data_IF_950139241562
#
_entry.id   IF_950139241562
#
_cell.length_a   1.000
_cell.length_b   1.000
_cell.length_c   1.000
_cell.angle_alpha   90.00
_cell.angle_beta   90.00
_cell.angle_gamma   90.00
#
_symmetry.space_group_name_H-M   'P 1'
#
loop_
_entity.id
_entity.type
_entity.pdbx_description
1 polymer ?
#
# COMPACT_ATOMS: atom_id res chain seq x y z
N UNK A 1 -10.40 0.32 4.04
CA UNK A 1 -11.57 -0.21 3.96
C UNK A 1 -11.64 0.18 2.41
N UNK A 2 -12.16 -1.23 1.11
CA UNK A 2 -12.71 -1.09 0.39
C UNK A 2 -14.08 -0.46 0.64
N UNK A 3 -14.18 0.92 0.61
CA UNK A 3 -15.81 0.99 0.77
C UNK A 3 -16.22 0.83 -0.32
N UNK A 4 -17.42 0.01 0.17
CA UNK A 4 -18.59 -0.74 -0.55
C UNK A 4 -19.26 -0.08 -1.08
N UNK A 5 -19.20 1.13 -1.22
CA UNK A 5 -19.71 2.35 -2.15
C UNK A 5 -18.69 3.39 -3.20
N UNK A 6 -17.94 2.71 -3.40
CA UNK A 6 -16.80 3.23 -4.58
C UNK A 6 -17.62 3.25 -5.90
N UNK A 7 -18.26 4.11 -6.87
CA UNK A 7 -18.54 4.10 -7.92
C UNK A 7 -17.73 3.79 -9.15
N UNK A 8 -17.62 2.35 -9.68
CA UNK A 8 -16.90 2.39 -10.28
C UNK A 8 -17.05 2.75 -12.18
N UNK A 9 -18.67 3.02 -12.08
CA UNK A 9 -19.26 3.45 -13.48
C UNK A 9 -18.87 5.05 -13.60
N UNK A 10 -18.16 5.88 -12.30
CA UNK A 10 -18.00 6.78 -12.48
C UNK A 10 -16.26 7.15 -13.16
N UNK A 11 -15.74 6.21 -13.08
CA UNK A 11 -14.04 6.31 -13.22
C UNK A 11 -14.31 6.03 -14.94
N UNK A 12 -15.31 4.63 -15.64
CA UNK A 12 -15.22 4.42 -16.50
C UNK A 12 -15.46 5.61 -17.49
N UNK A 13 -16.67 6.99 -17.10
CA UNK A 13 -16.91 7.81 -17.56
C UNK A 13 -15.65 8.92 -17.98
N UNK A 14 -15.24 9.07 -16.76
CA UNK A 14 -13.80 9.99 -16.34
C UNK A 14 -12.39 9.28 -17.12
N UNK A 15 -12.34 8.20 -17.44
CA UNK A 15 -11.41 7.41 -18.32
C UNK A 15 -11.72 7.70 -20.06
N UNK A 16 -12.99 7.13 -20.47
CA UNK A 16 -12.93 7.73 -21.61
C UNK A 16 -13.01 9.35 -22.27
N UNK A 17 -13.69 10.01 -21.46
CA UNK A 17 -13.13 11.65 -21.51
C UNK A 17 -11.52 11.86 -21.79
N UNK A 18 -11.37 11.01 -20.51
CA UNK A 18 -9.59 11.68 -20.67
C UNK A 18 -9.19 10.54 -21.61
N UNK A 19 -9.38 10.16 -22.32
CA UNK A 19 -8.65 9.43 -23.68
C UNK A 19 -9.14 10.22 -24.51
N UNK A 20 -10.65 11.10 -24.63
CA UNK A 20 -10.56 12.00 -25.63
C UNK A 20 -9.79 13.32 -25.26
N UNK A 21 -9.27 13.66 -24.38
CA UNK A 21 -8.36 14.32 -23.80
C UNK A 21 -8.70 15.41 -23.34
N UNK A 22 -9.82 15.30 -22.86
CA UNK A 22 -10.31 16.02 -21.55
C UNK A 22 -9.53 16.01 -20.04
N UNK A 23 -8.60 16.68 -20.02
CA UNK A 23 -7.82 17.34 -18.88
C UNK A 23 -8.30 17.19 -17.46
N UNK A 24 -9.84 17.68 -17.24
CA UNK A 24 -10.43 18.35 -16.25
C UNK A 24 -10.71 16.61 -15.64
N UNK A 25 -11.12 15.63 -16.42
CA UNK A 25 -12.36 14.43 -16.31
C UNK A 25 -10.73 13.89 -15.88
N UNK A 26 -9.20 13.80 -16.27
CA UNK A 26 -8.14 12.98 -15.96
C UNK A 26 -7.65 13.83 -14.53
N UNK A 27 -7.76 14.38 -14.18
CA UNK A 27 -7.89 15.51 -13.25
C UNK A 27 -8.68 14.65 -11.61
N UNK A 28 -9.60 14.39 -12.30
CA UNK A 28 -10.78 14.23 -11.09
C UNK A 28 -10.39 12.51 -10.71
N UNK A 29 -10.49 11.83 -12.35
CA UNK A 29 -10.06 10.40 -12.19
C UNK A 29 -8.51 9.90 -11.29
N UNK A 30 -7.21 10.96 -11.43
CA UNK A 30 -6.07 10.81 -10.53
C UNK A 30 -6.74 10.88 -8.91
N UNK A 31 -7.54 12.32 -8.85
CA UNK A 31 -7.33 12.91 -7.19
C UNK A 31 -8.42 11.55 -6.82
N UNK A 32 -9.41 10.71 -7.53
CA UNK A 32 -10.48 10.04 -6.55
C UNK A 32 -9.64 8.66 -6.20
N UNK A 33 -8.22 8.72 -6.67
CA UNK A 33 -7.59 7.23 -6.21
C UNK A 33 -5.99 7.61 -5.54
N UNK A 34 -5.89 8.78 -5.64
CA UNK A 34 -4.36 9.34 -5.41
C UNK A 34 -4.67 8.81 -3.68
N UNK A 35 -4.98 9.28 -2.82
CA UNK A 35 -5.20 9.19 -1.40
C UNK A 35 -5.12 7.71 -1.06
N UNK A 36 -5.85 6.66 -1.70
CA UNK A 36 -5.84 5.49 -1.63
C UNK A 36 -4.03 4.67 -1.90
N UNK A 37 -3.56 5.05 -3.00
CA UNK A 37 -2.27 4.73 -3.34
C UNK A 37 -1.64 5.32 -2.38
N UNK A 38 -1.32 6.43 -1.86
CA UNK A 38 -0.67 7.13 -0.83
C UNK A 38 -1.07 6.48 0.48
N UNK A 39 -2.40 6.18 0.61
CA UNK A 39 -2.20 5.00 2.22
C UNK A 39 -1.41 4.07 2.45
N UNK A 40 -1.38 3.56 1.01
CA UNK A 40 -1.08 1.85 0.94
C UNK A 40 0.89 2.34 1.51
N UNK A 41 1.07 3.28 0.25
CA UNK A 41 2.44 4.05 -0.14
C UNK A 41 3.11 4.18 1.18
N UNK A 42 2.66 4.74 2.24
CA UNK A 42 2.71 5.43 4.01
C UNK A 42 3.08 4.21 4.29
N UNK A 43 2.11 3.15 4.42
CA UNK A 43 2.01 2.05 5.18
C UNK A 43 3.16 0.93 5.03
N UNK A 44 3.70 1.00 3.57
CA UNK A 44 4.69 0.06 3.15
C UNK A 44 6.35 1.07 3.25
N UNK A 45 6.47 2.13 2.78
CA UNK A 45 7.65 2.87 3.10
C UNK A 45 8.04 3.57 3.87
N UNK A 46 7.06 3.55 4.79
CA UNK A 46 7.21 3.97 6.77
C UNK A 46 7.93 5.48 6.57
N UNK A 47 7.37 6.07 5.61
CA UNK A 47 7.84 7.20 5.68
C UNK A 47 7.37 7.98 4.52
N UNK A 48 6.99 9.50 5.32
CA UNK A 48 6.63 10.65 4.43
C UNK A 48 6.68 11.09 3.09
N UNK A 49 7.60 11.37 2.90
CA UNK A 49 8.02 11.74 1.93
C UNK A 49 8.70 10.48 0.68
N UNK A 50 8.96 9.66 1.22
CA UNK A 50 8.71 8.13 0.61
C UNK A 50 8.31 8.00 -0.26
N UNK A 51 7.14 8.25 0.53
CA UNK A 51 5.52 7.75 0.49
C UNK A 51 4.83 8.55 -0.71
N UNK A 52 4.76 9.82 -0.64
CA UNK A 52 4.56 10.56 -1.43
C UNK A 52 5.11 10.74 -3.25
N UNK A 53 6.56 10.47 -2.69
CA UNK A 53 7.79 10.14 -4.21
C UNK A 53 6.81 9.09 -4.81
N UNK A 54 6.35 8.03 -4.34
CA UNK A 54 5.94 6.67 -4.58
C UNK A 54 4.89 6.75 -5.16
N UNK A 55 3.93 7.58 -4.63
CA UNK A 55 2.65 7.81 -4.96
C UNK A 55 2.84 8.57 -6.13
N UNK A 56 3.50 9.22 -6.47
CA UNK A 56 3.48 10.65 -7.62
C UNK A 56 4.28 9.92 -8.81
N UNK A 57 5.49 8.70 -8.49
CA UNK A 57 5.63 7.70 -9.35
C UNK A 57 4.48 6.85 -9.97
N UNK A 58 3.86 6.50 -9.20
CA UNK A 58 2.59 5.33 -9.56
C UNK A 58 1.78 6.15 -9.78
N UNK A 59 0.84 7.49 -9.87
CA UNK A 59 0.08 7.96 -10.69
C UNK A 59 1.00 8.53 -12.03
N UNK A 60 1.58 8.59 -12.19
CA UNK A 60 2.79 8.64 -13.49
C UNK A 60 2.74 7.68 -14.34
N UNK A 61 2.64 6.75 -13.98
CA UNK A 61 2.65 5.41 -14.52
C UNK A 61 1.59 5.05 -15.13
N UNK A 62 0.50 5.58 -14.30
CA UNK A 62 -1.04 5.29 -14.32
C UNK A 62 -1.40 6.53 -15.72
N UNK A 63 -1.40 7.36 -15.48
CA UNK A 63 -1.54 9.01 -16.51
C UNK A 63 -1.12 8.21 -18.04
N UNK A 64 0.41 7.66 -17.81
CA UNK A 64 1.10 7.46 -19.22
C UNK A 64 1.02 5.70 -19.59
N UNK A 65 0.09 4.81 -18.99
CA UNK A 65 -0.51 3.89 -19.16
C UNK A 65 -1.79 3.82 -19.61
N UNK A 66 -2.85 5.30 -19.19
CA UNK A 66 -3.98 4.56 -19.31
C UNK A 66 -4.34 3.95 -20.41
N UNK A 67 -4.36 4.76 -21.39
CA UNK A 67 -4.24 4.07 -23.17
C UNK A 67 -4.37 2.85 -23.14
N UNK A 68 -3.95 1.62 -22.31
CA UNK A 68 -3.11 0.55 -22.16
C UNK A 68 -4.66 -0.35 -21.71
N UNK A 69 -5.57 0.64 -21.04
CA UNK A 69 -6.52 -0.17 -19.96
C UNK A 69 -7.53 -0.55 -21.05
N UNK A 70 -8.19 -1.50 -20.82
CA UNK A 70 -8.83 -2.61 -21.98
C UNK A 70 -10.59 -2.82 -21.23
N UNK A 71 -10.51 -2.27 -19.93
CA UNK A 71 -11.77 -2.81 -19.57
C UNK A 71 -11.90 -4.11 -18.99
N UNK A 72 -11.22 -4.96 -19.15
CA UNK A 72 -11.34 -6.50 -18.19
C UNK A 72 -11.28 -6.42 -17.05
N UNK A 73 -10.90 -5.51 -16.26
CA UNK A 73 -11.47 -5.49 -14.87
C UNK A 73 -11.55 -4.22 -14.42
N UNK A 74 -11.84 -3.78 -13.13
CA UNK A 74 -12.56 -2.81 -12.69
C UNK A 74 -11.17 -1.71 -12.55
N UNK A 75 -11.55 -0.97 -12.82
CA UNK A 75 -9.87 0.32 -13.04
C UNK A 75 -9.24 0.43 -11.97
N UNK A 76 -9.60 0.20 -10.88
CA UNK A 76 -8.72 0.53 -9.49
C UNK A 76 -8.05 -0.97 -9.34
N UNK A 77 -8.37 -2.05 -9.99
CA UNK A 77 -7.94 -3.17 -9.71
C UNK A 77 -6.46 -3.25 -11.12
N UNK A 78 -6.71 -2.74 -11.94
CA UNK A 78 -5.80 -2.15 -13.20
C UNK A 78 -4.79 -1.51 -11.68
N UNK A 79 -5.44 -0.23 -11.85
CA UNK A 79 -4.79 0.40 -11.10
C UNK A 79 -3.45 0.05 -10.24
N UNK A 80 -4.45 -0.85 -9.20
CA UNK A 80 -3.56 -1.59 -7.99
C UNK A 80 -2.53 -2.32 -8.55
N UNK A 81 -2.29 -2.97 -9.52
CA UNK A 81 -1.39 -3.58 -10.59
C UNK A 81 0.16 -2.91 -10.91
N UNK A 82 -0.43 -1.53 -11.42
CA UNK A 82 0.81 -0.71 -11.86
C UNK A 82 1.42 -0.10 -10.39
N UNK A 83 0.47 0.23 -9.73
CA UNK A 83 0.94 0.36 -8.08
C UNK A 83 1.77 -0.31 -7.66
N UNK A 84 0.96 -1.80 -7.40
CA UNK A 84 1.90 -2.95 -6.77
C UNK A 84 3.31 -3.53 -7.52
N UNK A 85 3.20 -3.22 -8.85
CA UNK A 85 4.50 -4.04 -9.42
C UNK A 85 5.44 -2.31 -9.20
N UNK A 86 5.16 -1.40 -9.26
CA UNK A 86 6.18 -0.61 -8.47
C UNK A 86 6.77 -0.77 -7.23
N UNK A 87 5.80 -1.15 -6.43
CA UNK A 87 5.91 -1.17 -4.91
C UNK A 87 6.93 -2.06 -4.88
N UNK A 88 7.12 -3.25 -5.30
CA UNK A 88 7.77 -4.46 -5.31
C UNK A 88 9.19 -4.29 -5.86
N UNK A 89 9.26 -3.29 -7.04
CA UNK A 89 10.22 -3.11 -7.62
C UNK A 89 11.05 -2.05 -7.44
N UNK A 90 10.46 -1.38 -6.34
CA UNK A 90 10.88 0.44 -5.85
C UNK A 90 12.45 -0.30 -5.00
N UNK A 91 13.83 0.79 -5.42
CA UNK A 91 14.61 0.85 -4.67
C UNK A 91 14.29 0.50 -2.96
N UNK A 92 15.21 -0.25 -2.53
CA UNK A 92 15.37 -0.06 -0.99
C UNK A 92 15.18 1.74 -0.48
N UNK A 93 14.27 1.87 0.48
CA UNK A 93 14.41 2.88 0.73
C UNK A 93 15.20 3.43 2.02
N UNK A 94 15.65 4.71 2.19
CA UNK A 94 16.47 4.87 3.51
C UNK A 94 16.05 4.53 4.99
N UNK A 95 14.95 4.36 5.36
CA UNK A 95 14.25 3.53 6.50
C UNK A 95 14.37 1.56 6.50
N UNK A 96 13.94 1.49 5.41
CA UNK A 96 14.49 -0.06 4.74
C UNK A 96 15.63 -0.31 5.26
N UNK A 97 16.37 0.65 4.80
CA UNK A 97 18.02 0.18 4.85
C UNK A 97 18.46 0.47 6.15
N UNK A 98 18.08 1.51 7.03
CA UNK A 98 18.45 1.38 8.53
C UNK A 98 17.67 0.24 9.15
N UNK A 99 16.51 -0.09 8.95
CA UNK A 99 16.24 -1.26 9.61
C UNK A 99 16.63 -2.20 9.83
N UNK A 100 16.88 -3.00 7.99
CA UNK A 100 17.48 -3.74 7.96
C UNK A 100 19.02 -4.19 8.38
N UNK A 101 20.03 -2.87 8.56
CA UNK A 101 20.96 -3.30 9.62
C UNK A 101 20.80 -3.08 10.76
N UNK A 102 19.98 -2.11 11.25
CA UNK A 102 19.46 -2.90 12.92
C UNK A 102 19.45 -4.15 13.15
N UNK A 103 18.43 -5.12 12.56
CA UNK A 103 18.28 -6.18 12.45
C UNK A 103 19.37 -7.30 12.59
N UNK A 104 20.27 -6.91 11.64
CA UNK A 104 21.44 -7.64 11.73
C UNK A 104 22.27 -7.52 13.02
N UNK A 105 22.08 -6.43 13.69
CA UNK A 105 23.09 -5.99 14.45
C UNK A 105 22.28 -6.44 16.10
N UNK A 106 20.94 -6.49 16.37
CA UNK A 106 19.99 -6.92 17.26
C UNK A 106 19.85 -8.38 17.67
N UNK A 107 20.46 -9.15 16.48
CA UNK A 107 20.57 -10.38 17.31
C UNK A 107 20.98 -10.46 18.71
N UNK A 108 22.08 -9.56 19.39
CA UNK A 108 22.47 -9.57 20.94
C UNK A 108 21.68 -9.38 21.82
N UNK A 109 20.24 -8.71 21.83
CA UNK A 109 19.85 -7.90 22.93
C UNK A 109 18.09 -8.01 22.85
N UNK A 110 17.59 -9.09 23.26
CA UNK A 110 16.36 -8.95 23.29
C UNK A 110 15.72 -8.37 24.38
N UNK A 111 16.29 -7.34 25.37
CA UNK A 111 15.55 -7.09 26.48
C UNK A 111 16.36 -5.64 26.75
N UNK A 112 15.43 -4.91 25.73
CA UNK A 112 15.05 -3.66 26.55
C UNK A 112 13.52 -3.33 25.48
N UNK A 113 12.76 -3.50 26.92
CA UNK A 113 11.21 -2.97 26.70
C UNK A 113 11.40 -1.90 27.45
N UNK A 114 10.92 -0.72 26.16
CA UNK A 114 10.93 0.70 27.20
C UNK A 114 9.94 0.79 27.66
N UNK A 115 10.25 1.09 29.11
CA UNK A 115 9.31 1.77 30.45
C UNK A 115 8.63 3.05 30.02
N UNK A 116 7.39 2.44 29.61
CA UNK A 116 6.31 3.13 29.63
C UNK A 116 6.02 4.39 30.17
N UNK A 117 6.51 5.55 30.64
CA UNK A 117 6.55 6.39 31.42
C UNK A 117 4.97 7.06 31.17
N UNK A 118 3.61 6.99 31.92
CA UNK A 118 2.60 7.38 31.83
C UNK A 118 2.31 9.19 30.73
N UNK A 119 2.37 8.96 29.69
CA UNK A 119 1.51 10.21 28.69
C UNK A 119 0.52 10.56 28.71
N UNK A 120 -0.06 11.48 29.60
CA UNK A 120 -1.54 12.33 29.26
C UNK A 120 -2.30 11.88 28.01
N UNK A 121 -3.19 11.35 27.57
CA UNK A 121 -3.47 10.31 26.36
C UNK A 121 -4.36 11.43 26.13
N UNK A 122 -4.07 11.78 24.94
CA UNK A 122 -5.20 13.18 24.22
C UNK A 122 -5.40 12.30 23.12
N UNK A 123 -6.66 12.20 22.41
CA UNK A 123 -7.12 10.97 21.33
C UNK A 123 -6.04 11.11 20.25
N UNK A 124 -5.99 12.52 20.20
CA UNK A 124 -4.76 12.79 18.31
C UNK A 124 -3.51 11.74 18.75
N UNK A 125 -2.78 11.74 20.09
CA UNK A 125 -1.63 11.37 21.13
C UNK A 125 -2.10 9.77 20.56
N UNK A 126 -3.16 9.23 20.84
CA UNK A 126 -3.74 7.97 20.74
C UNK A 126 -3.15 7.21 19.25
N UNK A 127 -3.85 8.01 18.74
CA UNK A 127 -4.23 7.77 17.14
C UNK A 127 -2.50 7.75 16.79
N UNK A 128 -1.75 8.43 17.18
CA UNK A 128 -0.21 8.63 16.21
C UNK A 128 0.50 7.70 17.23
N UNK A 129 0.10 7.23 18.67
CA UNK A 129 0.82 6.35 18.68
C UNK A 129 0.19 4.61 17.94
N UNK A 130 -0.95 4.61 18.30
CA UNK A 130 -1.76 3.27 17.57
C UNK A 130 -0.55 3.32 15.46
N UNK A 131 -0.54 4.39 15.11
CA UNK A 131 0.13 4.43 13.70
C UNK A 131 1.49 4.06 14.14
N UNK A 132 2.16 4.49 15.05
CA UNK A 132 3.71 4.09 15.29
C UNK A 132 4.12 2.77 15.42
N UNK A 133 3.05 2.09 16.14
CA UNK A 133 3.01 0.98 16.71
C UNK A 133 2.34 -0.32 15.73
N UNK A 134 1.59 0.46 14.83
CA UNK A 134 0.95 -0.54 13.27
C UNK A 134 2.31 -0.72 12.49
N UNK A 135 2.70 0.92 12.36
CA UNK A 135 3.86 0.50 11.47
C UNK A 135 5.21 0.03 11.87
N UNK A 136 5.62 0.10 13.20
CA UNK A 136 6.29 -0.65 13.60
C UNK A 136 6.08 -2.49 13.67
N UNK A 137 5.38 -2.82 13.45
CA UNK A 137 4.53 -4.40 13.23
C UNK A 137 5.45 -4.20 12.26
N UNK A 138 4.96 -3.95 11.30
CA UNK A 138 5.01 -4.04 9.97
C UNK A 138 6.46 -3.75 9.11
N UNK A 139 7.61 -3.77 10.38
CA UNK A 139 8.70 -3.13 9.53
C UNK A 139 9.72 -5.04 10.20
N UNK A 140 9.11 -6.02 10.57
CA UNK A 140 9.54 -7.02 11.00
C UNK A 140 9.50 -7.80 9.91
N UNK A 141 8.01 -7.61 8.95
CA UNK A 141 7.94 -8.62 7.77
C UNK A 141 8.95 -7.78 6.14
N UNK A 142 9.28 -8.80 5.37
CA UNK A 142 9.64 -8.26 4.29
C UNK A 142 8.93 -7.30 3.26
N UNK A 143 9.15 -6.94 2.38
CA UNK A 143 8.09 -5.91 1.73
C UNK A 143 6.77 -6.59 1.11
N UNK A 144 7.41 -7.74 0.03
CA UNK A 144 6.54 -9.20 -0.01
C UNK A 144 5.31 -9.13 0.92
N UNK A 145 5.87 -9.81 1.86
CA UNK A 145 4.90 -9.63 3.00
C UNK A 145 4.24 -8.66 3.70
N UNK A 146 4.51 -7.02 3.86
CA UNK A 146 4.19 -6.03 3.79
C UNK A 146 3.12 -6.00 3.24
N UNK A 147 3.00 -5.87 1.64
CA UNK A 147 2.66 -5.53 0.81
C UNK A 147 1.33 -6.45 1.06
N UNK A 148 1.70 -8.29 1.03
CA UNK A 148 0.07 -8.90 1.07
C UNK A 148 -0.69 -8.91 1.94
N UNK A 149 0.41 -8.21 3.75
CA UNK A 149 -0.58 -8.00 4.77
C UNK A 149 -1.40 -6.31 4.81
N UNK A 150 -0.87 -5.54 4.05
CA UNK A 150 -1.68 -4.29 3.91
C UNK A 150 -2.65 -4.65 3.46
N UNK A 151 -2.49 -5.19 1.80
CA UNK A 151 -3.67 -5.59 0.52
C UNK A 151 -4.91 -6.37 1.46
N UNK A 152 -3.87 -7.58 1.75
CA UNK A 152 -5.24 -8.80 2.54
C UNK A 152 -5.45 -8.04 3.36
N UNK A 153 -5.43 -7.72 4.88
CA UNK A 153 -5.95 -7.43 5.78
C UNK A 153 -6.46 -6.05 5.95
N UNK A 154 -5.35 -5.19 6.07
CA UNK A 154 -5.56 -3.61 6.28
C UNK A 154 -6.66 -3.50 5.58
N UNK A 155 -6.88 -3.36 4.00
CA UNK A 155 -7.31 -2.84 2.89
C UNK A 155 -8.70 -3.79 2.69
N UNK A 156 -8.87 -5.29 3.22
CA UNK A 156 -9.63 -5.99 3.19
C UNK A 156 -10.17 -7.02 1.70
N UNK A 157 -9.01 -7.15 0.93
CA UNK A 157 -8.79 -7.38 -0.49
C UNK A 157 -9.53 -9.09 -0.53
N UNK A 158 -10.29 -9.12 -1.48
CA UNK A 158 -10.73 -10.76 -1.07
C UNK A 158 -9.38 -11.58 -1.80
N UNK A 159 -8.94 -12.77 -1.44
CA UNK A 159 -7.83 -13.38 -2.10
C UNK A 159 -7.77 -14.04 -3.91
N UNK A 160 -8.93 -13.54 -3.90
CA UNK A 160 -8.94 -13.69 -5.72
C UNK A 160 -8.20 -12.32 -6.07
N UNK A 161 -8.72 -10.95 -5.83
CA UNK A 161 -8.32 -9.86 -5.87
C UNK A 161 -6.81 -9.55 -5.65
N UNK A 162 -5.90 -10.17 -4.44
CA UNK A 162 -5.03 -10.51 -4.37
C UNK A 162 -4.09 -11.57 -4.63
N UNK A 163 -4.39 -13.10 -5.10
CA UNK A 163 -4.16 -13.68 -6.11
C UNK A 163 -3.77 -12.85 -7.38
N UNK A 164 -3.97 -12.74 -8.12
CA UNK A 164 -4.57 -11.37 -9.25
C UNK A 164 -3.17 -10.43 -9.41
N UNK A 165 -3.28 -9.52 -8.12
CA UNK A 165 -2.28 -8.53 -7.73
C UNK A 165 -0.86 -9.04 -7.91
N UNK A 166 -0.35 -10.58 -6.83
CA UNK A 166 0.58 -11.51 -7.43
C UNK A 166 1.25 -12.06 -8.16
N UNK A 167 0.12 -12.25 -9.29
CA UNK A 167 -0.03 -13.36 -10.22
C UNK A 167 0.49 -14.94 -9.92
N UNK A 168 -0.52 -15.32 -8.98
CA UNK A 168 -0.34 -16.21 -8.03
C UNK A 168 -1.68 -17.39 -7.83
N UNK A 169 -1.58 -18.06 -7.62
CA UNK A 169 -3.05 -18.79 -7.06
C UNK A 169 -3.71 -18.52 -6.12
N UNK A 170 -4.68 -18.41 -5.95
CA UNK A 170 -5.38 -17.93 -4.71
C UNK A 170 -5.46 -18.77 -3.53
N UNK A 171 -5.10 -19.93 -3.81
CA UNK A 171 -4.60 -20.92 -2.63
C UNK A 171 -3.24 -20.35 -1.90
N UNK A 172 -2.03 -20.26 -2.88
CA UNK A 172 -0.73 -19.96 -3.04
C UNK A 172 -0.65 -18.24 -1.71
N UNK A 173 -2.02 -17.36 -2.37
CA UNK A 173 -2.04 -15.77 -1.60
C UNK A 173 -2.34 -16.30 -0.25
N UNK A 174 -3.37 -17.33 0.28
CA UNK A 174 -3.54 -17.39 1.62
C UNK A 174 -2.52 -18.14 2.24
N UNK A 175 -1.82 -18.75 2.11
CA UNK A 175 -0.82 -19.50 2.18
C UNK A 175 0.47 -18.19 2.99
N UNK A 176 0.47 -17.21 1.64
CA UNK A 176 1.62 -16.25 1.99
C UNK A 176 1.23 -15.13 2.87
N UNK A 177 -0.38 -15.30 2.54
CA UNK A 177 -0.81 -13.92 3.88
C UNK A 177 -0.76 -14.67 5.30
N UNK A 178 -1.12 -15.68 5.12
CA UNK A 178 -1.10 -16.64 6.59
C UNK A 178 0.31 -16.56 7.37
N UNK A 179 1.64 -17.02 6.64
CA UNK A 179 2.63 -16.89 7.17
C UNK A 179 3.12 -15.56 7.68
N UNK A 180 2.97 -14.07 6.27
CA UNK A 180 2.59 -13.26 6.78
C UNK A 180 2.17 -12.34 7.88
N UNK A 181 1.33 -12.84 8.32
CA UNK A 181 0.21 -12.54 9.75
C UNK A 181 1.35 -13.27 10.58
N UNK A 182 1.55 -14.47 10.76
CA UNK A 182 2.16 -15.09 11.98
C UNK A 182 3.62 -14.86 12.47
N UNK A 183 4.45 -14.37 11.20
CA UNK A 183 5.96 -13.41 11.31
C UNK A 183 5.46 -12.25 11.73
N UNK A 184 4.20 -11.31 12.01
CA UNK A 184 3.82 -10.10 12.86
C UNK A 184 3.61 -10.47 14.64
#
# INVERSE_FOLDING_TARGET
>A
MFSNNYDHAIDNQLITKSLEGNKAALKQLIKRNQDYIFNISLRLFLDHEDALDATQEVLIKVITNLKTYQGKSQFRTWLYRIAFNHFLNAPKQKMEKMLMNQQQQQQVDKRQMVTTQAIEMNEAVVEEVRILCSTAMLMCLTREQRLLYVIGDVFGANHQLGAQLFDISPGNYRIKLHRAKADL
#
